data_IF_246420340985
#
_entry.id   IF_246420340985
#
_cell.length_a   1.000
_cell.length_b   1.000
_cell.length_c   1.000
_cell.angle_alpha   90.00
_cell.angle_beta   90.00
_cell.angle_gamma   90.00
#
_symmetry.space_group_name_H-M   'P 1'
#
loop_
_entity.id
_entity.type
_entity.pdbx_description
1 polymer ?
#
# COMPACT_ATOMS: atom_id res chain seq x y z
N UNK A 1 -16.84 17.86 -16.12
CA UNK A 1 -16.16 16.40 -16.63
C UNK A 1 -17.12 15.73 -17.08
N UNK A 2 -16.89 14.94 -18.04
CA UNK A 2 -17.94 13.44 -18.41
C UNK A 2 -18.21 12.71 -17.13
N UNK A 3 -19.08 11.76 -17.63
CA UNK A 3 -19.34 10.45 -16.63
C UNK A 3 -18.51 9.17 -16.70
N UNK A 4 -17.77 9.62 -17.74
CA UNK A 4 -16.86 8.30 -17.54
C UNK A 4 -15.34 8.59 -17.61
N UNK A 5 -14.81 9.84 -17.14
CA UNK A 5 -13.38 10.43 -16.90
C UNK A 5 -13.36 10.43 -15.12
N UNK A 6 -15.03 10.43 -14.65
CA UNK A 6 -15.11 10.65 -12.89
C UNK A 6 -15.13 8.88 -12.58
N UNK A 7 -15.82 8.13 -13.36
CA UNK A 7 -15.76 6.60 -13.01
C UNK A 7 -13.87 5.92 -13.65
N UNK A 8 -13.78 6.85 -14.24
CA UNK A 8 -12.11 6.33 -14.56
C UNK A 8 -11.11 6.81 -13.06
N UNK A 9 -11.16 7.64 -12.87
CA UNK A 9 -10.19 8.38 -11.64
C UNK A 9 -10.96 7.91 -10.41
N UNK A 10 -12.21 7.03 -10.16
CA UNK A 10 -12.87 6.53 -8.92
C UNK A 10 -12.58 4.97 -9.08
N UNK A 11 -12.11 4.53 -10.09
CA UNK A 11 -11.50 3.13 -10.29
C UNK A 11 -10.39 2.93 -9.73
N UNK A 12 -8.93 4.12 -10.19
CA UNK A 12 -7.92 4.37 -9.79
C UNK A 12 -7.26 4.62 -8.62
N UNK A 13 -8.53 5.25 -7.84
CA UNK A 13 -8.30 5.81 -6.55
C UNK A 13 -8.71 4.48 -5.69
N UNK A 14 -9.30 3.78 -5.85
CA UNK A 14 -10.08 2.13 -5.32
C UNK A 14 -9.07 1.46 -5.52
N UNK A 15 -8.68 1.19 -6.65
CA UNK A 15 -7.37 0.71 -7.05
C UNK A 15 -5.67 0.84 -6.06
N UNK A 16 -5.62 2.25 -5.56
CA UNK A 16 -5.08 2.80 -4.69
C UNK A 16 -5.14 2.56 -3.24
N UNK A 17 -6.23 2.60 -2.93
CA UNK A 17 -6.50 2.06 -1.99
C UNK A 17 -6.49 0.68 -1.54
N UNK A 18 -6.42 -0.60 -2.72
CA UNK A 18 -6.17 -1.74 -2.28
C UNK A 18 -4.60 -2.17 -1.93
N UNK A 19 -3.58 -1.17 -2.18
CA UNK A 19 -2.27 -0.97 -2.20
C UNK A 19 -1.88 -0.87 -0.85
N UNK A 20 -3.08 -0.44 0.09
CA UNK A 20 -2.80 -0.45 1.65
C UNK A 20 -3.36 -1.15 2.48
N UNK A 21 -3.60 -1.94 1.46
CA UNK A 21 -3.83 -3.63 2.36
C UNK A 21 -3.16 -4.84 1.60
N UNK A 22 -2.44 -4.69 0.77
CA UNK A 22 -1.74 -5.50 0.13
C UNK A 22 -0.81 -6.22 1.35
N UNK A 23 -0.50 -7.59 0.76
CA UNK A 23 0.90 -8.36 1.38
C UNK A 23 1.87 -7.90 0.53
N UNK A 24 1.56 -7.68 -0.44
CA UNK A 24 2.77 -7.08 -2.00
C UNK A 24 2.27 -6.16 -2.23
N UNK A 25 2.55 -4.71 -1.69
CA UNK A 25 2.26 -3.14 -2.31
C UNK A 25 3.19 -3.27 -3.40
N UNK A 26 2.49 -3.18 -4.73
CA UNK A 26 2.99 -3.19 -6.42
C UNK A 26 1.99 -1.64 -6.42
N UNK A 27 2.43 -0.41 -7.44
CA UNK A 27 1.63 0.26 -7.98
C UNK A 27 2.02 0.36 -9.64
N UNK A 28 1.90 -0.96 -10.12
CA UNK A 28 2.40 -1.31 -11.52
C UNK A 28 0.51 -1.08 -12.26
N UNK A 29 -0.19 -1.72 -11.78
CA UNK A 29 -1.65 -1.99 -11.90
C UNK A 29 -1.81 -0.77 -12.36
N UNK A 30 -1.80 0.16 -11.23
CA UNK A 30 -2.45 1.11 -11.02
C UNK A 30 -1.95 2.41 -12.08
N UNK A 31 -0.36 2.48 -12.18
CA UNK A 31 0.10 3.05 -13.45
C UNK A 31 -0.24 2.73 -14.65
N UNK A 32 -0.84 1.13 -15.19
CA UNK A 32 -1.44 1.06 -15.92
C UNK A 32 -2.47 1.53 -16.19
N UNK A 33 -3.58 1.65 -15.17
CA UNK A 33 -4.62 2.46 -15.89
C UNK A 33 -4.67 3.60 -15.59
N UNK A 34 -3.87 4.65 -15.27
CA UNK A 34 -3.61 6.36 -14.98
C UNK A 34 -2.95 6.16 -16.62
N UNK A 35 -2.00 5.68 -17.10
CA UNK A 35 -1.57 5.44 -18.71
C UNK A 35 -2.65 5.67 -19.66
N UNK A 36 -3.71 4.13 -19.35
CA UNK A 36 -4.38 4.08 -20.41
C UNK A 36 -5.38 5.24 -20.30
N UNK A 37 -6.24 5.51 -19.08
CA UNK A 37 -7.08 6.88 -19.13
C UNK A 37 -6.62 8.40 -19.33
N UNK A 38 -5.31 8.28 -19.43
CA UNK A 38 -4.86 9.76 -19.92
C UNK A 38 -4.87 9.27 -21.33
N UNK A 39 -4.33 8.44 -22.20
CA UNK A 39 -4.73 7.94 -23.65
C UNK A 39 -5.82 8.33 -24.20
N UNK A 40 -6.64 8.31 -23.55
CA UNK A 40 -8.27 7.99 -23.63
C UNK A 40 -8.74 9.51 -23.44
N UNK A 41 -7.99 10.72 -22.81
CA UNK A 41 -8.20 11.96 -22.60
C UNK A 41 -9.69 11.84 -21.27
N UNK A 42 -9.28 11.06 -20.89
CA UNK A 42 -10.39 11.08 -19.68
C UNK A 42 -9.52 12.01 -18.22
N UNK A 43 -8.42 11.70 -18.18
CA UNK A 43 -7.79 12.61 -17.43
C UNK A 43 -5.87 13.06 -17.91
N UNK A 44 -5.73 14.66 -17.46
CA UNK A 44 -4.94 15.30 -18.03
C UNK A 44 -3.49 15.53 -16.93
N UNK A 45 -2.87 15.65 -17.70
CA UNK A 45 -1.21 15.24 -16.85
C UNK A 45 -1.06 16.05 -16.05
N UNK A 46 -1.62 17.28 -15.34
CA UNK A 46 -1.73 17.24 -13.90
C UNK A 46 -2.04 16.07 -13.17
N UNK A 47 -3.45 15.86 -13.36
CA UNK A 47 -3.94 14.55 -13.04
C UNK A 47 -3.10 13.20 -12.93
N UNK A 48 -2.67 13.09 -13.84
CA UNK A 48 -1.79 11.75 -14.03
C UNK A 48 -0.19 12.16 -12.98
N UNK A 49 0.22 12.98 -12.68
CA UNK A 49 1.21 13.25 -11.95
C UNK A 49 0.74 13.50 -10.42
N UNK A 50 -0.64 13.69 -9.93
CA UNK A 50 -0.87 13.28 -8.87
C UNK A 50 -1.29 12.06 -8.37
N UNK A 51 -2.07 11.07 -9.48
CA UNK A 51 -2.46 9.44 -9.54
C UNK A 51 -1.13 9.20 -8.66
N UNK A 52 -0.05 9.17 -9.58
CA UNK A 52 1.21 8.41 -9.96
C UNK A 52 1.47 8.48 -8.54
N UNK A 53 1.83 9.88 -7.85
CA UNK A 53 2.42 10.20 -6.57
C UNK A 53 1.48 9.66 -5.60
N UNK A 54 0.21 9.75 -5.31
CA UNK A 54 -0.55 8.95 -4.68
C UNK A 54 -0.07 7.54 -4.68
N UNK A 55 -0.10 6.79 -5.60
CA UNK A 55 0.09 5.45 -5.96
C UNK A 55 1.61 4.84 -5.37
N UNK A 56 2.68 5.73 -5.50
CA UNK A 56 3.86 5.58 -4.91
C UNK A 56 3.87 5.84 -3.34
N UNK A 57 3.10 6.49 -2.62
CA UNK A 57 2.89 7.20 -1.61
C UNK A 57 2.42 6.06 -1.02
N UNK A 58 1.36 5.48 -1.33
CA UNK A 58 0.32 4.42 -0.61
C UNK A 58 1.00 2.98 -0.80
N UNK A 59 2.53 2.61 -1.55
CA UNK A 59 3.05 1.39 -1.78
C UNK A 59 3.97 1.75 -0.51
N UNK A 60 5.07 2.69 -0.37
CA UNK A 60 5.99 3.44 0.65
C UNK A 60 5.02 3.30 2.26
N UNK A 61 3.83 3.73 2.31
CA UNK A 61 3.58 3.87 3.22
C UNK A 61 3.44 2.00 4.09
N UNK A 62 2.28 0.98 3.11
CA UNK A 62 1.77 -0.02 3.21
C UNK A 62 3.43 -0.76 3.57
N UNK A 63 4.26 -0.80 2.73
CA UNK A 63 5.40 -1.19 2.82
C UNK A 63 6.30 -1.10 4.25
N UNK A 64 5.98 0.07 4.88
CA UNK A 64 6.80 0.82 6.21
C UNK A 64 5.88 -0.03 7.22
N UNK A 65 4.39 0.30 6.79
CA UNK A 65 3.57 -1.03 7.98
C UNK A 65 4.27 -2.38 8.15
N UNK A 66 4.31 -2.72 6.79
CA UNK A 66 4.89 -4.06 6.97
C UNK A 66 5.87 -4.18 7.85
N UNK A 67 6.77 -3.44 7.44
CA UNK A 67 8.10 -3.80 8.09
C UNK A 67 7.72 -3.51 9.55
N UNK A 68 7.24 -2.50 10.24
CA UNK A 68 6.82 -2.15 11.33
C UNK A 68 5.84 -3.69 12.39
N UNK A 69 4.99 -4.09 11.55
CA UNK A 69 4.46 -5.06 11.89
C UNK A 69 5.55 -6.65 12.18
N UNK A 70 6.18 -7.04 11.32
CA UNK A 70 7.23 -7.88 11.44
C UNK A 70 8.29 -7.67 12.31
N UNK A 71 8.93 -6.18 13.11
CA UNK A 71 9.34 -6.03 13.94
C UNK A 71 8.75 -6.24 15.39
N UNK A 72 7.62 -5.83 15.64
CA UNK A 72 6.83 -6.03 16.30
C UNK A 72 6.13 -7.28 16.81
N UNK A 73 6.41 -8.19 15.59
CA UNK A 73 5.97 -9.74 16.03
C UNK A 73 7.56 -10.33 16.19
N UNK A 74 8.48 -9.62 16.15
CA UNK A 74 9.66 -10.23 16.07
C UNK A 74 10.43 -10.48 17.58
N UNK A 75 10.11 -8.70 18.07
CA UNK A 75 9.81 -8.43 19.37
C UNK A 75 9.06 -9.26 20.66
N UNK A 76 8.15 -9.74 19.96
CA UNK A 76 7.39 -9.91 20.85
C UNK A 76 7.77 -11.34 21.04
N UNK A 77 8.20 -12.34 20.29
CA UNK A 77 8.84 -13.92 20.24
C UNK A 77 10.10 -13.59 21.58
N UNK A 78 10.74 -12.61 20.96
CA UNK A 78 12.07 -12.55 21.73
C UNK A 78 11.67 -12.58 23.58
N UNK A 79 10.49 -11.86 24.10
CA UNK A 79 9.72 -11.08 25.12
C UNK A 79 9.41 -12.86 25.70
N UNK A 80 8.46 -13.29 25.01
CA UNK A 80 8.35 -14.87 25.36
C UNK A 80 8.95 -16.12 25.45
N UNK A 81 10.12 -15.90 24.54
CA UNK A 81 11.43 -16.33 24.91
C UNK A 81 12.16 -16.57 26.04
N UNK A 82 12.36 -15.44 26.38
CA UNK A 82 12.84 -14.55 28.01
C UNK A 82 11.83 -15.27 29.19
N UNK A 83 10.62 -15.05 28.70
CA UNK A 83 9.81 -15.69 29.95
C UNK A 83 10.23 -16.94 30.37
N UNK A 84 9.71 -17.58 29.16
CA UNK A 84 9.92 -20.01 29.48
C UNK A 84 11.35 -19.67 29.86
N UNK A 85 12.03 -18.95 29.57
CA UNK A 85 13.61 -19.43 29.83
C UNK A 85 13.36 -19.10 31.63
N UNK A 86 13.17 -18.11 31.96
CA UNK A 86 13.82 -17.29 33.71
C UNK A 86 12.31 -18.27 34.37
N UNK A 87 11.39 -18.80 33.89
CA UNK A 87 10.72 -20.28 34.91
C UNK A 87 11.41 -21.63 34.62
N UNK A 88 11.87 -21.45 33.64
CA UNK A 88 12.78 -23.00 33.66
C UNK A 88 14.13 -22.90 34.78
N UNK A 89 14.51 -22.15 35.08
CA UNK A 89 15.49 -21.37 35.85
C UNK A 89 15.24 -21.58 37.17
N UNK A 90 14.00 -21.58 37.82
CA UNK A 90 13.57 -21.15 39.15
C UNK A 90 12.82 -22.07 39.75
N UNK A 91 12.96 -23.99 39.51
CA UNK A 91 12.87 -24.81 39.63
C UNK A 91 14.02 -25.95 40.48
#
# INVERSE_FOLDING_TARGET
MSSQAQLATQMIEQEISRITESQFPSDDLVVGMILANYRHGFIDELQVEQLEAQAAKAVLDRRTALRAEKSARHQQSLGLLYEVRHDHTAS
#
